data_IF_628785321650
#
_entry.id   IF_628785321650
#
_cell.length_a   1.000
_cell.length_b   1.000
_cell.length_c   1.000
_cell.angle_alpha   90.00
_cell.angle_beta   90.00
_cell.angle_gamma   90.00
#
_symmetry.space_group_name_H-M   'P 1'
#
loop_
_entity.id
_entity.type
_entity.pdbx_description
1 polymer ?
#
# COMPACT_ATOMS: atom_id res chain seq x y z
N UNK A 1 -7.07 14.39 13.00
CA UNK A 1 -8.05 13.60 14.08
C UNK A 1 -6.96 13.08 14.99
N UNK A 2 -7.33 13.53 16.50
CA UNK A 2 -6.00 12.82 17.47
C UNK A 2 -6.61 11.55 17.84
N UNK A 3 -5.53 10.73 17.45
CA UNK A 3 -5.87 9.27 18.43
C UNK A 3 -5.61 8.69 19.70
N UNK A 4 -5.58 7.84 20.27
CA UNK A 4 -5.89 7.60 21.70
C UNK A 4 -4.21 7.05 21.97
N UNK A 5 -3.52 6.79 21.10
CA UNK A 5 -1.78 6.80 21.24
C UNK A 5 -1.97 4.84 20.75
N UNK A 6 -0.72 4.77 21.30
CA UNK A 6 -0.81 2.82 20.97
C UNK A 6 0.69 2.68 21.42
N UNK A 7 0.25 1.16 22.26
CA UNK A 7 1.30 0.46 22.79
C UNK A 7 1.94 -0.35 21.73
N UNK A 8 2.80 -0.41 21.16
CA UNK A 8 3.89 -1.55 20.26
C UNK A 8 4.42 -2.49 21.29
N UNK A 9 4.38 -3.64 20.63
CA UNK A 9 4.83 -4.99 20.79
C UNK A 9 5.57 -5.65 20.13
N UNK A 10 7.05 -6.14 20.31
CA UNK A 10 7.79 -7.10 19.79
C UNK A 10 8.46 -7.91 20.36
N UNK A 11 8.96 -9.11 19.58
CA UNK A 11 9.41 -10.26 20.14
C UNK A 11 10.59 -9.22 19.91
N UNK A 12 11.74 -9.50 20.61
CA UNK A 12 13.00 -9.58 19.79
C UNK A 12 13.83 -10.77 18.87
N UNK A 13 13.94 -10.50 17.66
CA UNK A 13 14.61 -11.28 17.08
C UNK A 13 16.09 -11.69 17.19
N UNK A 14 16.72 -12.51 16.64
CA UNK A 14 18.47 -13.01 16.71
C UNK A 14 19.57 -11.13 16.43
N UNK A 15 19.01 -10.82 15.63
CA UNK A 15 19.36 -9.48 14.82
C UNK A 15 19.22 -8.57 15.97
N UNK A 16 18.53 -8.28 16.99
CA UNK A 16 18.19 -7.62 17.69
C UNK A 16 18.76 -8.15 19.36
N UNK A 17 19.30 -9.10 19.58
CA UNK A 17 20.30 -9.49 20.90
C UNK A 17 21.23 -9.13 20.54
N UNK A 18 21.99 -8.67 22.39
CA UNK A 18 23.42 -8.03 22.31
C UNK A 18 22.97 -6.59 21.91
N UNK A 19 22.24 -5.80 21.47
CA UNK A 19 22.08 -4.80 21.07
C UNK A 19 21.14 -3.67 22.51
N UNK A 20 21.80 -2.37 23.03
CA UNK A 20 21.18 -1.99 23.54
C UNK A 20 19.88 -1.30 23.28
N UNK A 21 18.75 -1.30 24.51
CA UNK A 21 17.52 -0.81 24.28
C UNK A 21 17.41 0.36 22.71
N UNK A 22 18.34 1.74 23.16
CA UNK A 22 17.93 2.67 22.46
C UNK A 22 18.57 1.99 20.89
N UNK A 23 20.01 1.93 21.33
CA UNK A 23 20.57 1.67 19.67
C UNK A 23 19.29 0.38 18.94
N UNK A 24 18.96 -0.20 19.56
CA UNK A 24 17.63 -1.40 18.95
C UNK A 24 16.37 -0.42 18.32
N UNK A 25 16.02 0.22 19.11
CA UNK A 25 14.92 1.08 18.91
C UNK A 25 15.18 2.40 17.55
N UNK A 26 16.35 3.10 17.69
CA UNK A 26 16.34 3.67 16.31
C UNK A 26 16.77 2.69 15.13
N UNK A 27 16.99 1.83 14.97
CA UNK A 27 17.21 0.89 13.82
C UNK A 27 15.80 0.59 13.31
N UNK A 28 14.50 0.67 14.00
CA UNK A 28 13.32 0.71 13.54
C UNK A 28 12.48 1.57 12.50
N UNK A 29 13.60 2.35 12.17
CA UNK A 29 12.82 3.76 11.63
C UNK A 29 11.58 4.47 12.30
N UNK A 30 11.41 5.88 11.57
CA UNK A 30 10.21 6.03 12.44
C UNK A 30 10.74 7.70 12.36
N UNK A 31 9.93 8.76 12.98
CA UNK A 31 10.11 9.87 13.06
C UNK A 31 10.79 10.16 14.43
N UNK A 32 10.77 9.48 15.31
CA UNK A 32 11.63 9.48 16.65
C UNK A 32 13.05 9.32 16.36
N UNK A 33 13.55 10.04 16.84
CA UNK A 33 14.87 10.81 16.93
C UNK A 33 15.62 10.17 18.40
N UNK A 34 16.78 10.21 18.50
CA UNK A 34 17.94 9.95 19.69
C UNK A 34 17.13 10.14 21.06
N UNK A 35 16.86 11.54 20.93
CA UNK A 35 16.56 12.57 21.97
C UNK A 35 14.95 12.15 22.37
N UNK A 36 14.20 11.76 21.46
CA UNK A 36 12.83 11.36 21.69
C UNK A 36 12.56 10.18 22.25
N UNK A 37 13.58 9.23 21.47
CA UNK A 37 13.88 7.57 22.34
C UNK A 37 14.42 7.61 24.01
N UNK A 38 15.25 8.58 23.78
CA UNK A 38 15.88 8.92 25.48
C UNK A 38 14.71 9.01 26.17
N UNK A 39 13.96 10.05 26.08
CA UNK A 39 13.20 10.86 27.03
C UNK A 39 11.83 9.83 26.84
N UNK A 40 11.50 8.85 26.40
CA UNK A 40 10.41 8.18 25.91
C UNK A 40 11.33 6.62 27.21
N UNK A 41 12.22 6.51 27.33
CA UNK A 41 12.86 5.65 27.97
C UNK A 41 12.73 6.07 29.42
N UNK A 42 13.15 7.03 29.88
CA UNK A 42 13.67 7.59 31.16
C UNK A 42 12.38 8.00 31.58
N UNK A 43 10.89 8.27 31.19
CA UNK A 43 9.83 8.34 31.09
C UNK A 43 8.99 6.78 31.73
N UNK A 44 9.50 5.86 31.49
CA UNK A 44 9.10 4.70 31.80
C UNK A 44 8.36 3.44 30.84
N UNK A 45 8.37 4.87 29.53
CA UNK A 45 7.11 4.47 28.51
C UNK A 45 8.02 3.17 27.55
N UNK A 46 8.75 2.68 27.67
CA UNK A 46 9.79 1.56 26.93
C UNK A 46 9.82 0.52 28.21
N UNK A 47 9.58 -0.62 28.01
CA UNK A 47 9.80 -1.94 29.16
C UNK A 47 9.92 -3.58 28.04
N UNK A 48 10.92 -4.32 28.92
CA UNK A 48 11.33 -5.62 28.89
C UNK A 48 10.67 -6.47 29.51
N UNK A 49 9.98 -7.09 28.83
CA UNK A 49 9.66 -8.56 29.71
C UNK A 49 8.54 -7.59 30.99
N UNK A 50 7.54 -6.67 30.61
CA UNK A 50 6.99 -5.56 31.65
C UNK A 50 8.00 -4.69 32.26
N UNK A 51 8.95 -5.07 33.07
CA UNK A 51 9.66 -4.03 33.75
C UNK A 51 10.47 -3.10 32.86
N UNK A 52 10.40 -1.54 33.21
CA UNK A 52 10.87 -0.74 32.89
C UNK A 52 12.19 -0.58 32.17
N UNK A 53 12.77 -0.33 31.04
CA UNK A 53 14.19 -0.24 30.26
C UNK A 53 14.54 0.46 30.42
N UNK A 54 16.06 0.36 30.86
CA UNK A 54 17.12 1.70 30.35
C UNK A 54 17.56 1.77 29.39
N UNK A 55 18.42 2.91 28.86
CA UNK A 55 18.75 3.06 27.31
C UNK A 55 19.82 2.32 26.91
N UNK A 56 20.50 1.92 28.22
CA UNK A 56 21.72 0.78 27.80
C UNK A 56 21.74 -0.64 28.16
N UNK A 57 20.56 -1.22 28.39
CA UNK A 57 19.93 -2.28 28.81
C UNK A 57 20.23 -3.28 27.46
N UNK A 58 21.27 -3.87 27.47
CA UNK A 58 21.17 -5.66 26.10
C UNK A 58 19.80 -6.48 26.26
N UNK A 59 19.18 -6.38 25.08
CA UNK A 59 18.28 -7.19 24.62
C UNK A 59 19.06 -8.53 24.83
N UNK A 60 17.70 -9.46 24.97
CA UNK A 60 18.24 -11.28 24.52
C UNK A 60 16.92 -11.53 23.29
N UNK A 61 17.54 -12.50 22.62
CA UNK A 61 16.31 -13.07 21.93
C UNK A 61 15.16 -13.66 22.10
N UNK A 62 13.92 -13.79 21.73
CA UNK A 62 12.91 -13.54 22.61
C UNK A 62 12.26 -13.21 23.56
N UNK A 63 12.85 -11.94 23.83
CA UNK A 63 12.19 -10.83 24.63
C UNK A 63 11.44 -9.95 24.13
N UNK A 64 9.93 -10.05 25.29
CA UNK A 64 9.37 -8.96 24.40
C UNK A 64 9.37 -7.87 24.56
N UNK A 65 9.71 -6.67 23.63
CA UNK A 65 10.07 -5.08 24.14
C UNK A 65 8.51 -4.21 23.73
N UNK A 66 7.82 -3.89 24.54
CA UNK A 66 7.12 -2.88 24.23
C UNK A 66 7.04 -1.45 24.49
N UNK A 67 6.75 -0.20 23.69
CA UNK A 67 6.40 0.89 24.17
C UNK A 67 5.43 1.76 23.96
N UNK A 68 5.10 2.57 24.72
CA UNK A 68 3.94 3.03 24.80
C UNK A 68 4.04 4.77 23.88
N UNK A 69 3.58 4.55 22.70
CA UNK A 69 3.31 6.20 22.15
C UNK A 69 2.22 6.59 22.93
N UNK A 70 2.14 8.37 23.39
CA UNK A 70 0.71 8.91 23.38
C UNK A 70 0.30 9.46 22.45
N UNK A 71 -1.19 9.56 22.41
CA UNK A 71 -2.06 10.14 21.31
C UNK A 71 -1.57 11.36 20.41
N UNK A 72 -1.36 11.24 19.30
CA UNK A 72 -1.04 12.54 18.43
C UNK A 72 -1.95 12.76 17.40
N UNK A 73 -1.97 14.28 16.54
CA UNK A 73 -2.75 14.40 15.65
C UNK A 73 -2.15 13.45 14.61
N UNK A 74 -3.32 12.82 13.84
CA UNK A 74 -2.82 12.34 12.61
C UNK A 74 -3.20 13.18 11.39
N UNK A 75 -2.93 13.51 10.40
CA UNK A 75 -2.78 13.64 9.05
C UNK A 75 -4.58 14.01 8.61
N UNK A 76 -4.97 14.64 8.04
CA UNK A 76 -6.28 14.85 7.99
C UNK A 76 -6.59 13.91 6.68
N UNK A 77 -7.15 12.96 6.56
CA UNK A 77 -7.49 11.97 5.05
C UNK A 77 -9.11 11.96 4.99
N UNK A 78 -9.63 11.72 3.73
CA UNK A 78 -11.02 11.40 3.33
C UNK A 78 -11.40 10.01 4.11
N UNK A 79 -12.19 10.13 5.38
CA UNK A 79 -13.12 8.88 5.81
C UNK A 79 -14.04 8.03 5.36
N UNK A 80 -14.50 8.92 3.90
CA UNK A 80 -16.22 8.34 3.46
C UNK A 80 -15.51 7.26 2.54
N UNK A 81 -15.92 6.00 2.87
CA UNK A 81 -16.09 5.11 1.82
C UNK A 81 -17.62 4.40 1.78
N UNK A 82 -18.06 3.46 0.12
CA UNK A 82 -19.03 3.18 -0.54
C UNK A 82 -19.19 1.55 -0.50
N UNK A 83 -19.82 0.57 0.27
CA UNK A 83 -19.44 -0.54 -0.05
C UNK A 83 -20.44 -1.02 -0.87
N UNK A 84 -19.26 -1.57 -1.82
CA UNK A 84 -19.33 -2.25 -2.89
C UNK A 84 -20.34 -3.62 -3.37
N UNK A 85 -19.55 -4.29 -2.23
CA UNK A 85 -20.43 -5.81 -2.36
C UNK A 85 -20.46 -6.43 -0.90
N UNK A 86 -21.37 -7.06 -0.07
CA UNK A 86 -21.11 -7.11 1.24
C UNK A 86 -22.23 -8.63 1.39
N UNK A 87 -22.22 -9.67 2.08
CA UNK A 87 -22.49 -11.03 2.88
C UNK A 87 -22.13 -11.00 3.58
N UNK A 88 -22.22 -12.52 4.14
CA UNK A 88 -22.32 -13.38 5.15
C UNK A 88 -20.70 -13.23 5.76
N UNK A 89 -19.99 -13.58 4.26
CA UNK A 89 -18.75 -14.11 4.49
C UNK A 89 -17.43 -12.63 4.23
N UNK A 90 -17.94 -11.63 2.88
CA UNK A 90 -17.03 -11.08 2.28
C UNK A 90 -17.81 -9.47 2.73
N UNK A 91 -16.81 -8.73 2.20
CA UNK A 91 -17.03 -7.05 2.47
C UNK A 91 -16.21 -6.39 1.78
N UNK A 92 -16.83 -5.81 0.30
CA UNK A 92 -15.66 -4.82 -0.28
C UNK A 92 -16.51 -3.63 -0.20
N UNK A 93 -15.53 -2.68 -0.16
CA UNK A 93 -15.72 -1.35 -0.22
C UNK A 93 -14.49 -0.41 -1.12
N UNK A 94 -14.82 0.68 -1.42
CA UNK A 94 -14.46 1.53 -2.59
C UNK A 94 -13.16 2.74 -0.93
N UNK A 95 -12.14 2.48 -1.50
CA UNK A 95 -11.02 2.98 -1.15
C UNK A 95 -11.09 4.53 -1.31
N UNK A 96 -11.01 5.47 -0.94
CA UNK A 96 -11.19 6.72 -1.44
C UNK A 96 -9.52 7.21 -1.41
N UNK A 97 -8.77 7.70 -2.54
CA UNK A 97 -7.42 7.96 -2.88
C UNK A 97 -7.13 9.04 -1.14
N UNK A 98 -5.36 8.72 -0.96
CA UNK A 98 -4.71 9.84 0.02
C UNK A 98 -6.09 8.77 1.34
N UNK A 99 -6.74 8.02 1.27
CA UNK A 99 -6.56 6.99 2.92
C UNK A 99 -5.83 5.56 2.90
N UNK A 100 -4.51 5.81 4.19
CA UNK A 100 -3.92 4.31 4.15
C UNK A 100 -4.77 3.27 4.48
N UNK A 101 -4.86 2.12 3.57
CA UNK A 101 -5.59 0.48 4.18
C UNK A 101 -5.06 0.36 5.23
N UNK A 102 -3.58 0.35 6.08
CA UNK A 102 -3.52 -0.36 7.15
C UNK A 102 -2.67 1.07 7.95
N UNK A 103 -2.79 0.74 9.67
CA UNK A 103 -1.78 1.52 10.16
C UNK A 103 -0.64 1.31 9.43
N UNK A 104 0.04 2.54 9.71
CA UNK A 104 1.82 2.39 9.44
C UNK A 104 2.41 3.64 9.13
N UNK A 105 3.47 3.53 8.73
CA UNK A 105 4.70 5.02 8.47
C UNK A 105 4.60 5.97 9.87
N UNK A 106 4.18 5.28 10.83
CA UNK A 106 4.66 5.90 12.49
C UNK A 106 3.39 7.29 11.93
N UNK A 107 2.56 7.33 11.43
CA UNK A 107 1.49 8.86 10.96
C UNK A 107 0.05 8.15 10.77
N UNK A 108 -0.03 7.12 10.70
CA UNK A 108 -1.34 6.62 11.01
C UNK A 108 -1.93 5.50 11.42
N UNK A 109 -2.55 5.69 12.36
CA UNK A 109 -3.11 4.58 13.50
C UNK A 109 -4.93 4.06 13.62
N UNK A 110 -5.26 5.66 13.38
CA UNK A 110 -7.33 5.01 13.34
C UNK A 110 -7.60 6.07 11.85
N UNK A 111 -6.76 6.58 11.73
CA UNK A 111 -7.48 7.21 9.87
C UNK A 111 -6.71 6.30 9.02
N UNK A 112 -7.48 5.61 8.99
CA UNK A 112 -7.20 4.24 8.40
C UNK A 112 -8.66 3.34 7.53
N UNK A 113 -8.29 2.84 6.38
CA UNK A 113 -9.30 1.88 6.04
C UNK A 113 -9.93 0.95 6.52
N UNK A 114 -9.29 0.42 7.58
CA UNK A 114 -9.75 -0.55 7.94
C UNK A 114 -10.10 -0.07 9.43
N UNK A 115 -9.74 0.89 10.08
CA UNK A 115 -10.47 1.72 11.14
C UNK A 115 -11.69 1.80 10.80
N UNK A 116 -12.12 2.15 9.67
CA UNK A 116 -13.29 3.07 9.26
C UNK A 116 -13.92 1.86 8.80
N UNK A 117 -13.70 0.70 7.85
CA UNK A 117 -14.44 -0.19 8.01
C UNK A 117 -15.00 -1.39 9.33
N UNK A 118 -14.05 -1.22 10.72
CA UNK A 118 -14.31 -2.14 11.79
C UNK A 118 -14.97 -1.13 12.63
N UNK A 119 -15.87 -0.02 12.25
CA UNK A 119 -16.52 0.42 13.12
C UNK A 119 -18.29 0.06 12.79
N UNK A 120 -18.47 -0.42 11.57
CA UNK A 120 -19.20 -1.35 10.98
C UNK A 120 -19.05 -2.92 11.21
N UNK A 121 -17.94 -3.31 10.98
CA UNK A 121 -17.79 -4.66 11.02
C UNK A 121 -16.81 -5.17 11.37
N UNK A 122 -16.46 -5.33 13.06
CA UNK A 122 -15.49 -5.21 13.89
C UNK A 122 -15.11 -6.70 13.64
N UNK A 123 -15.24 -7.71 12.65
CA UNK A 123 -14.60 -8.69 12.68
C UNK A 123 -13.74 -8.91 11.00
N UNK A 124 -13.84 -7.76 10.47
CA UNK A 124 -13.02 -7.49 9.04
C UNK A 124 -11.93 -7.67 8.90
N UNK A 125 -11.24 -8.63 7.98
CA UNK A 125 -9.80 -8.63 7.87
C UNK A 125 -9.63 -8.08 6.56
N UNK A 126 -8.55 -7.33 6.14
CA UNK A 126 -8.16 -6.99 4.69
C UNK A 126 -7.60 -8.29 3.96
N UNK A 127 -8.24 -8.53 3.16
CA UNK A 127 -7.30 -9.71 2.45
C UNK A 127 -6.02 -9.07 1.37
N UNK A 128 -5.94 -7.77 1.10
CA UNK A 128 -5.06 -6.91 0.31
C UNK A 128 -5.35 -5.38 0.70
N UNK A 129 -3.93 -4.93 0.47
CA UNK A 129 -4.10 -3.61 0.21
C UNK A 129 -3.82 -2.78 -0.61
N UNK A 130 -4.18 -1.40 -0.73
CA UNK A 130 -3.85 -0.77 -1.93
C UNK A 130 -2.73 0.76 -1.45
N UNK A 131 -2.15 1.01 -1.76
CA UNK A 131 -1.31 2.10 -1.51
C UNK A 131 -2.32 3.39 -0.58
N UNK A 132 -1.51 4.44 0.07
CA UNK A 132 -2.11 5.21 0.27
C UNK A 132 -3.15 6.10 -0.53
N UNK A 133 -1.80 6.45 -1.96
CA UNK A 133 -2.89 6.77 -2.82
C UNK A 133 -3.42 6.52 -3.80
N UNK A 134 -3.40 5.23 -4.25
CA UNK A 134 -4.38 4.50 -4.97
C UNK A 134 -5.80 4.52 -4.21
N UNK A 135 -7.09 4.76 -5.27
CA UNK A 135 -8.38 4.18 -4.46
C UNK A 135 -8.82 3.30 -5.21
N UNK A 136 -9.90 2.69 -4.97
CA UNK A 136 -10.37 1.84 -5.94
C UNK A 136 -10.96 0.60 -4.56
N UNK A 137 -11.47 -0.91 -4.93
CA UNK A 137 -11.87 -1.68 -4.15
C UNK A 137 -10.65 -2.45 -3.45
N UNK A 138 -11.12 -2.55 -2.17
CA UNK A 138 -10.43 -3.10 -1.41
C UNK A 138 -11.31 -4.67 -0.71
N UNK A 139 -10.99 -5.52 -0.34
CA UNK A 139 -11.78 -6.88 -0.49
C UNK A 139 -11.45 -7.57 1.19
N UNK A 140 -12.35 -7.54 1.93
CA UNK A 140 -12.07 -7.85 3.31
C UNK A 140 -13.26 -9.79 3.72
N UNK A 141 -12.33 -10.04 4.08
CA UNK A 141 -13.33 -11.38 4.62
C UNK A 141 -13.97 -10.80 6.42
N UNK A 142 -15.02 -11.67 6.51
CA UNK A 142 -15.53 -11.23 7.73
C UNK A 142 -15.59 -12.96 8.88
N UNK A 143 -15.13 -14.27 8.04
CA UNK A 143 -15.33 -15.27 8.44
C UNK A 143 -13.82 -15.72 8.36
N UNK A 144 -13.22 -16.69 9.82
CA UNK A 144 -12.63 -17.81 9.53
C UNK A 144 -11.91 -18.06 8.23
N UNK A 145 -13.05 -18.72 7.82
CA UNK A 145 -12.99 -19.83 6.56
C UNK A 145 -13.24 -18.63 5.33
N UNK A 146 -13.51 -18.18 5.00
CA UNK A 146 -13.90 -17.28 4.21
C UNK A 146 -12.47 -16.56 4.10
N UNK A 147 -11.59 -15.55 5.10
CA UNK A 147 -10.02 -15.43 5.00
C UNK A 147 -9.17 -16.52 4.67
N UNK A 148 -9.09 -17.48 5.15
CA UNK A 148 -8.56 -18.81 4.38
C UNK A 148 -8.23 -19.33 2.99
N UNK A 149 -9.87 -19.33 2.62
CA UNK A 149 -10.10 -19.19 1.43
C UNK A 149 -9.20 -18.67 0.38
N UNK A 150 -10.24 -17.22 0.77
CA UNK A 150 -9.47 -16.41 0.17
C UNK A 150 -8.16 -15.78 0.14
N UNK A 151 -7.19 -16.02 1.04
CA UNK A 151 -6.20 -15.82 1.45
C UNK A 151 -5.45 -17.31 0.08
N UNK A 152 -6.08 -18.13 -0.09
CA UNK A 152 -5.60 -19.39 -1.03
C UNK A 152 -5.82 -18.86 -2.48
N UNK A 153 -6.81 -17.93 -2.49
CA UNK A 153 -7.13 -17.48 -4.06
C UNK A 153 -5.95 -16.39 -4.14
N UNK A 154 -5.81 -15.66 -3.58
CA UNK A 154 -4.63 -14.62 -3.44
C UNK A 154 -3.41 -15.20 -4.39
N UNK A 155 -2.88 -16.33 -2.88
CA UNK A 155 -1.54 -17.49 -3.30
C UNK A 155 -1.41 -17.93 -4.71
N UNK A 156 -2.69 -18.27 -5.05
CA UNK A 156 -2.65 -19.29 -6.20
C UNK A 156 -3.26 -18.13 -7.73
N UNK A 157 -3.18 -17.20 -7.25
CA UNK A 157 -3.64 -16.35 -8.39
C UNK A 157 -4.88 -16.40 -9.21
N UNK A 158 -5.75 -16.82 -8.00
CA UNK A 158 -7.24 -17.33 -8.55
C UNK A 158 -7.85 -15.91 -8.30
N UNK A 159 -7.43 -14.97 -8.12
CA UNK A 159 -8.28 -13.35 -7.98
C UNK A 159 -7.51 -12.56 -9.18
N UNK A 160 -8.40 -12.10 -10.05
CA UNK A 160 -8.20 -11.42 -11.59
C UNK A 160 -8.49 -9.69 -10.55
N UNK A 161 -7.37 -9.02 -11.07
CA UNK A 161 -7.17 -7.58 -10.66
C UNK A 161 -7.14 -6.66 -11.80
N UNK A 162 -8.05 -5.43 -11.84
CA UNK A 162 -7.77 -4.75 -13.29
C UNK A 162 -7.64 -2.87 -12.34
N UNK A 163 -6.86 -2.57 -13.01
CA UNK A 163 -6.94 -0.97 -12.87
C UNK A 163 -6.90 -0.55 -13.95
N UNK A 164 -6.86 0.82 -13.25
CA UNK A 164 -6.92 1.75 -14.38
C UNK A 164 -5.88 2.87 -13.49
N UNK A 165 -5.15 3.75 -14.69
CA UNK A 165 -3.81 3.94 -14.53
C UNK A 165 -3.30 5.54 -15.49
N UNK A 166 -2.69 6.49 -15.23
CA UNK A 166 -2.20 7.69 -16.28
C UNK A 166 -1.39 7.37 -16.37
N UNK A 167 -0.51 6.93 -17.43
CA UNK A 167 0.92 6.51 -17.73
C UNK A 167 1.42 8.13 -18.41
N UNK A 168 2.53 7.91 -18.49
CA UNK A 168 3.42 9.09 -18.85
C UNK A 168 3.77 9.42 -20.22
N UNK A 169 4.05 9.86 -21.18
CA UNK A 169 3.59 9.59 -22.74
C UNK A 169 3.17 8.87 -23.29
N UNK A 170 3.20 8.68 -24.82
CA UNK A 170 2.85 7.52 -25.55
C UNK A 170 3.25 6.39 -25.53
N UNK A 171 2.82 5.13 -24.84
CA UNK A 171 3.24 3.57 -25.71
C UNK A 171 3.16 3.14 -27.07
N UNK A 172 4.29 3.06 -27.65
CA UNK A 172 4.04 2.36 -29.09
C UNK A 172 3.17 1.59 -29.55
N UNK A 173 3.20 0.34 -28.87
CA UNK A 173 2.10 -0.80 -28.81
C UNK A 173 1.12 0.01 -27.57
N UNK A 174 -0.55 -0.65 -28.27
CA UNK A 174 -1.58 -0.65 -27.62
C UNK A 174 -1.80 -1.78 -26.37
N UNK A 175 -0.79 -2.53 -27.02
CA UNK A 175 -0.43 -3.62 -25.57
C UNK A 175 0.47 -4.22 -25.72
N UNK A 176 0.75 -4.18 -24.68
CA UNK A 176 2.05 -4.83 -23.99
C UNK A 176 2.00 -5.49 -22.43
N UNK A 177 3.27 -6.32 -22.36
CA UNK A 177 3.40 -7.35 -21.22
C UNK A 177 4.70 -6.86 -20.61
N UNK A 178 4.69 -6.06 -19.02
CA UNK A 178 5.93 -5.81 -18.46
C UNK A 178 6.11 -7.15 -17.19
N UNK A 179 7.33 -7.75 -17.57
CA UNK A 179 8.25 -9.03 -16.55
C UNK A 179 9.16 -8.37 -16.32
N UNK A 180 9.44 -7.50 -15.48
CA UNK A 180 10.27 -7.46 -14.93
C UNK A 180 10.01 -8.01 -13.14
N UNK A 181 11.04 -8.30 -12.83
CA UNK A 181 11.37 -8.90 -10.97
C UNK A 181 11.33 -7.57 -10.48
N UNK A 182 10.68 -8.03 -9.11
CA UNK A 182 10.52 -6.55 -8.00
C UNK A 182 11.17 -7.14 -6.71
N UNK A 183 12.34 -6.51 -6.05
CA UNK A 183 13.14 -6.94 -4.98
C UNK A 183 13.66 -5.37 -4.49
N UNK A 184 14.15 -5.76 -3.44
CA UNK A 184 14.77 -4.47 -2.65
C UNK A 184 16.25 -3.87 -3.00
N UNK A 185 15.92 -2.87 -2.64
CA UNK A 185 16.97 -2.03 -3.34
C UNK A 185 17.12 -0.72 -2.13
N UNK A 186 19.06 -0.50 -2.47
CA UNK A 186 19.34 0.32 -1.28
C UNK A 186 18.79 1.85 -1.75
N UNK A 187 18.66 2.71 -0.53
CA UNK A 187 17.28 3.94 -1.00
C UNK A 187 17.27 4.40 0.36
N UNK A 188 18.38 5.73 0.15
CA UNK A 188 18.67 6.57 1.47
C UNK A 188 17.23 6.87 2.85
N UNK A 189 16.61 7.19 2.24
CA UNK A 189 15.04 7.81 3.08
C UNK A 189 14.69 6.59 3.67
N UNK A 190 14.52 5.00 3.70
CA UNK A 190 14.21 3.86 4.29
C UNK A 190 14.82 2.77 4.43
N UNK A 191 16.17 3.18 3.93
CA UNK A 191 17.38 2.09 3.98
C UNK A 191 16.92 1.31 2.74
N UNK A 192 15.82 0.28 2.32
CA UNK A 192 15.49 -0.21 1.47
C UNK A 192 14.64 0.31 0.82
N UNK A 193 13.98 -0.31 -0.70
CA UNK A 193 13.19 -0.07 -0.95
C UNK A 193 12.75 -1.12 -2.33
N UNK A 194 11.32 -1.72 -2.41
CA UNK A 194 11.10 -2.51 -3.57
C UNK A 194 11.19 -1.47 -4.78
N UNK A 195 11.94 -2.18 -5.65
CA UNK A 195 12.02 -1.72 -7.48
C UNK A 195 12.19 -2.72 -8.68
N UNK A 196 12.71 -2.58 -9.74
CA UNK A 196 12.90 -3.14 -10.32
C UNK A 196 14.34 -4.06 -10.20
N UNK A 197 14.37 -5.37 -9.43
CA UNK A 197 15.62 -5.92 -9.82
C UNK A 197 15.91 -6.91 -10.00
N UNK A 198 16.68 -7.63 -11.02
CA UNK A 198 17.18 -8.86 -11.72
C UNK A 198 17.15 -9.62 -10.64
N UNK A 199 17.53 -9.54 -9.09
CA UNK A 199 17.45 -10.91 -8.11
C UNK A 199 15.98 -10.74 -7.84
N UNK A 200 15.39 -10.05 -7.89
CA UNK A 200 13.75 -9.50 -6.89
C UNK A 200 12.90 -11.11 -7.62
N UNK A 201 11.80 -10.90 -6.90
CA UNK A 201 10.83 -12.30 -7.18
C UNK A 201 9.90 -12.05 -8.23
N UNK A 202 10.07 -13.37 -9.19
CA UNK A 202 8.48 -12.66 -10.45
C UNK A 202 7.36 -12.08 -10.01
N UNK A 203 7.51 -10.78 -11.37
CA UNK A 203 6.50 -10.06 -11.28
C UNK A 203 5.62 -9.64 -13.05
N UNK A 204 4.39 -9.84 -13.32
CA UNK A 204 4.21 -9.76 -14.39
C UNK A 204 3.01 -8.88 -14.20
N UNK A 205 2.55 -7.69 -15.12
CA UNK A 205 1.86 -6.69 -15.44
C UNK A 205 1.48 -6.72 -17.15
N UNK A 206 0.10 -6.98 -17.42
CA UNK A 206 -0.49 -6.70 -19.01
C UNK A 206 -1.30 -5.15 -18.97
N UNK A 207 -0.71 -4.58 -19.93
CA UNK A 207 -1.26 -2.95 -20.33
C UNK A 207 -1.79 -3.13 -21.19
N UNK A 208 -3.10 -2.53 -21.60
CA UNK A 208 -3.75 -1.63 -22.47
C UNK A 208 -3.87 -0.38 -22.71
N UNK A 209 -3.57 0.31 -23.86
CA UNK A 209 -3.80 1.40 -24.13
C UNK A 209 -5.18 1.51 -24.10
N UNK A 210 -6.30 2.76 -23.43
CA UNK A 210 -7.35 3.01 -23.68
C UNK A 210 -7.25 4.33 -24.56
N UNK A 211 -6.55 5.19 -24.24
CA UNK A 211 -6.60 6.76 -24.71
C UNK A 211 -5.06 7.23 -24.44
N UNK A 212 -4.68 7.93 -25.87
CA UNK A 212 -3.80 8.84 -26.01
C UNK A 212 -3.88 10.25 -25.53
N UNK A 213 -3.54 11.05 -24.59
CA UNK A 213 -4.09 12.31 -24.48
C UNK A 213 -3.02 13.56 -24.87
N UNK A 214 -2.83 13.98 -25.83
CA UNK A 214 -1.99 15.37 -25.91
C UNK A 214 -2.82 16.37 -24.81
N UNK A 215 -1.16 17.06 -24.86
CA UNK A 215 -1.65 18.86 -23.79
C UNK A 215 -0.38 19.13 -23.39
N UNK A 216 -0.23 19.78 -22.28
CA UNK A 216 1.28 20.28 -21.40
C UNK A 216 2.45 19.17 -21.72
N UNK A 217 1.85 17.83 -21.43
CA UNK A 217 2.54 16.46 -21.81
C UNK A 217 1.73 15.21 -21.82
N UNK A 218 2.72 15.08 -23.53
CA UNK A 218 1.91 13.65 -23.58
C UNK A 218 1.24 12.56 -22.45
N UNK A 219 0.41 12.42 -22.23
CA UNK A 219 0.18 10.84 -21.09
C UNK A 219 -1.30 9.71 -21.93
N UNK A 220 -1.29 8.71 -21.06
CA UNK A 220 -2.03 7.82 -21.42
C UNK A 220 -2.45 7.09 -20.15
N UNK A 221 -3.89 6.84 -20.92
CA UNK A 221 -5.00 6.27 -19.67
C UNK A 221 -4.51 4.75 -19.96
N UNK A 222 -4.55 3.94 -19.15
CA UNK A 222 -3.84 2.75 -19.19
C UNK A 222 -4.63 1.84 -18.85
N UNK A 223 -5.79 0.48 -19.06
CA UNK A 223 -5.69 -0.58 -18.12
C UNK A 223 -5.08 -1.16 -17.84
N UNK A 224 -4.21 -1.97 -16.82
CA UNK A 224 -3.58 -3.12 -16.28
C UNK A 224 -3.93 -4.12 -15.44
N UNK A 225 -3.94 -5.06 -16.43
CA UNK A 225 -4.18 -6.23 -15.49
C UNK A 225 -2.84 -7.21 -15.03
N UNK A 226 -2.79 -6.88 -13.17
CA UNK A 226 -1.38 -7.93 -12.44
C UNK A 226 -1.75 -9.22 -12.26
N UNK A 227 -1.12 -10.46 -12.66
CA UNK A 227 -0.90 -11.35 -12.43
C UNK A 227 -0.35 -11.87 -10.65
N UNK A 228 0.34 -11.00 -10.34
CA UNK A 228 1.06 -10.82 -9.06
C UNK A 228 0.72 -9.72 -8.43
N UNK A 229 0.78 -9.46 -7.27
CA UNK A 229 0.37 -8.55 -6.21
C UNK A 229 1.77 -7.91 -5.07
N UNK A 230 3.07 -7.91 -6.04
CA UNK A 230 4.16 -7.02 -5.42
C UNK A 230 3.76 -5.93 -4.65
N UNK A 231 4.67 -5.40 -4.04
CA UNK A 231 4.79 -4.29 -3.68
C UNK A 231 5.22 -3.17 -4.94
N UNK A 232 4.05 -2.01 -4.68
CA UNK A 232 4.26 -0.84 -5.97
C UNK A 232 4.30 -1.42 -7.44
N UNK A 233 4.14 -2.64 -7.49
CA UNK A 233 3.91 -3.23 -9.14
C UNK A 233 4.31 -2.33 -10.30
N UNK A 234 2.60 -1.70 -10.31
CA UNK A 234 2.01 -1.31 -11.37
C UNK A 234 2.96 0.01 -11.20
N UNK A 235 3.55 0.62 -10.10
CA UNK A 235 4.34 1.96 -10.31
C UNK A 235 5.38 1.77 -10.64
N UNK A 236 6.36 0.85 -10.59
CA UNK A 236 7.51 0.06 -10.73
C UNK A 236 7.31 -0.52 -12.18
N UNK A 237 6.55 -0.83 -12.68
CA UNK A 237 6.25 -1.31 -13.94
C UNK A 237 6.05 -0.29 -15.10
N UNK A 238 5.04 0.21 -14.81
CA UNK A 238 5.10 0.99 -15.72
C UNK A 238 6.36 2.21 -16.11
N UNK A 239 6.82 2.82 -14.98
CA UNK A 239 8.05 3.46 -14.71
C UNK A 239 9.64 2.88 -15.55
N UNK A 240 9.33 1.17 -15.64
CA UNK A 240 10.47 0.42 -16.01
C UNK A 240 10.05 0.17 -17.47
N UNK A 241 8.28 0.15 -18.04
CA UNK A 241 8.14 0.32 -19.32
C UNK A 241 8.88 1.79 -20.07
N UNK A 242 8.54 2.82 -19.34
CA UNK A 242 9.06 4.25 -19.87
C UNK A 242 7.81 5.54 -19.95
N UNK A 243 7.08 4.53 -19.03
CA UNK A 243 5.83 5.47 -18.88
C UNK A 243 5.25 5.34 -17.17
N UNK A 244 6.23 6.65 -16.49
CA UNK A 244 5.71 6.31 -15.11
C UNK A 244 4.52 6.75 -15.23
N UNK A 245 4.24 6.53 -13.43
CA UNK A 245 2.53 7.34 -13.55
C UNK A 245 2.67 8.55 -13.36
N UNK A 246 1.75 9.39 -13.73
CA UNK A 246 1.53 10.82 -13.84
C UNK A 246 1.34 11.26 -12.28
N UNK A 247 2.47 12.07 -12.14
CA UNK A 247 2.85 12.30 -10.42
C UNK A 247 3.47 11.97 -9.87
N UNK A 248 3.95 10.41 -10.00
CA UNK A 248 4.42 9.60 -9.18
C UNK A 248 5.89 9.86 -8.86
N UNK A 249 6.42 10.73 -6.97
CA UNK A 249 7.18 11.02 -6.78
C UNK A 249 8.14 10.47 -6.37
N UNK A 250 8.21 9.03 -6.73
CA UNK A 250 9.16 7.83 -6.08
C UNK A 250 10.37 7.36 -7.32
N UNK A 251 9.22 6.40 -8.42
CA UNK A 251 9.19 5.78 -9.15
C UNK A 251 9.66 6.60 -10.60
N UNK A 252 10.67 6.60 -11.30
CA UNK A 252 11.56 6.89 -12.83
C UNK A 252 11.69 6.41 -13.42
N UNK A 253 12.97 6.18 -14.41
CA UNK A 253 13.56 5.90 -15.47
C UNK A 253 13.58 4.13 -14.77
N UNK A 254 13.51 2.99 -15.65
CA UNK A 254 13.64 1.98 -15.24
C UNK A 254 13.13 1.03 -14.29
N UNK A 255 12.24 1.38 -13.80
CA UNK A 255 11.42 1.47 -12.53
C UNK A 255 12.23 1.42 -11.47
N UNK A 256 12.94 2.21 -11.20
CA UNK A 256 13.76 3.08 -10.23
C UNK A 256 13.79 4.06 -9.26
N UNK A 257 13.79 4.44 -8.03
CA UNK A 257 13.74 5.35 -7.20
C UNK A 257 13.93 6.79 -8.35
N UNK A 258 13.99 7.88 -8.21
CA UNK A 258 14.79 8.97 -8.43
C UNK A 258 15.78 9.14 -7.85
N UNK A 259 16.83 9.37 -8.63
CA UNK A 259 18.35 9.27 -7.81
C UNK A 259 18.54 10.45 -7.28
N UNK A 260 18.80 10.70 -5.67
CA UNK A 260 18.53 12.12 -4.55
C UNK A 260 17.38 12.19 -4.19
N UNK A 261 16.41 11.66 -4.35
CA UNK A 261 14.94 11.36 -4.40
C UNK A 261 14.48 11.57 -2.87
N UNK A 262 13.64 11.59 -2.41
CA UNK A 262 13.32 11.74 -0.81
C UNK A 262 12.11 11.39 -0.31
N UNK A 263 11.38 10.91 -1.45
CA UNK A 263 9.89 10.57 -2.07
C UNK A 263 9.86 8.86 -1.05
N UNK A 264 9.07 8.85 -0.10
CA UNK A 264 8.85 7.50 0.89
C UNK A 264 7.56 6.79 -0.39
N UNK A 265 7.56 6.07 0.01
CA UNK A 265 6.07 4.75 -0.30
C UNK A 265 4.73 5.00 -0.79
N UNK A 266 4.44 6.00 0.64
CA UNK A 266 3.59 6.56 1.14
C UNK A 266 2.95 7.92 0.39
N UNK A 267 3.57 8.69 -0.28
CA UNK A 267 3.34 9.99 -0.87
C UNK A 267 2.97 10.04 -1.75
N UNK A 268 2.05 11.25 -1.80
CA UNK A 268 0.77 11.62 -3.08
C UNK A 268 1.53 11.85 -4.43
N UNK A 269 0.49 11.85 -5.26
CA UNK A 269 0.65 12.38 -6.49
C UNK A 269 -0.08 11.56 -7.65
N UNK A 270 0.45 10.12 -7.40
CA UNK A 270 0.44 9.21 -8.81
C UNK A 270 -1.16 9.16 -8.86
N UNK A 271 -1.46 8.53 -9.96
CA UNK A 271 -2.77 8.49 -10.66
C UNK A 271 -3.15 7.10 -11.05
N UNK A 272 -3.42 6.15 -9.92
CA UNK A 272 -3.92 4.63 -10.01
C UNK A 272 -4.86 4.62 -9.17
N UNK A 273 -6.22 3.58 -9.92
CA UNK A 273 -7.18 3.35 -9.47
C UNK A 273 -7.28 1.29 -9.64
N UNK A 274 -7.60 0.92 -8.04
CA UNK A 274 -8.11 -0.46 -8.75
C UNK A 274 -9.56 -0.28 -9.15
N UNK A 275 -9.32 -1.01 -9.97
CA UNK A 275 -11.24 -0.59 -11.15
C UNK A 275 -11.74 -1.92 -10.75
N UNK A 276 -11.90 -3.29 -10.82
CA UNK A 276 -11.90 -4.61 -10.67
C UNK A 276 -11.34 -6.07 -10.21
N UNK A 277 -11.81 -6.39 -9.61
CA UNK A 277 -11.74 -7.93 -8.82
C UNK A 277 -12.62 -8.91 -9.36
N UNK A 278 -12.11 -9.86 -9.86
CA UNK A 278 -12.99 -10.75 -9.88
C UNK A 278 -12.48 -12.19 -9.63
N UNK A 279 -12.91 -13.69 -8.69
CA UNK A 279 -12.79 -14.49 -7.90
C UNK A 279 -13.47 -15.35 -7.89
N UNK A 280 -13.74 -16.86 -7.74
CA UNK A 280 -14.59 -17.87 -7.01
C UNK A 280 -15.06 -17.15 -5.76
N UNK A 281 -16.33 -17.31 -5.41
CA UNK A 281 -16.88 -16.64 -3.92
C UNK A 281 -16.23 -18.36 -3.00
N UNK A 282 -15.58 -18.00 -1.73
CA UNK A 282 -15.21 -18.62 -1.22
C UNK A 282 -15.96 -20.38 -0.87
N UNK A 283 -17.61 -20.01 -0.54
CA UNK A 283 -18.77 -20.98 -0.41
C UNK A 283 -19.16 -21.30 -0.94
N UNK A 284 -19.63 -20.76 -1.95
CA UNK A 284 -20.80 -21.14 -3.17
C UNK A 284 -20.13 -21.22 -4.29
N UNK A 285 -18.74 -21.10 -4.55
CA UNK A 285 -17.75 -21.13 -5.91
C UNK A 285 -18.02 -20.38 -6.83
N UNK A 286 -19.48 -19.46 -6.98
CA UNK A 286 -20.15 -18.56 -7.75
C UNK A 286 -18.91 -17.79 -8.24
N UNK A 287 -18.92 -17.08 -9.15
CA UNK A 287 -18.39 -16.40 -9.92
C UNK A 287 -18.54 -14.60 -9.03
N UNK A 288 -17.88 -14.27 -8.53
CA UNK A 288 -18.06 -12.80 -7.92
C UNK A 288 -17.11 -11.97 -8.73
N UNK A 289 -18.10 -10.65 -8.97
CA UNK A 289 -17.14 -9.27 -9.86
C UNK A 289 -17.76 -8.28 -8.63
N UNK A 290 -16.53 -7.47 -8.80
CA UNK A 290 -16.94 -6.25 -7.74
C UNK A 290 -16.29 -5.22 -8.87
N UNK A 291 -16.82 -4.35 -8.97
CA UNK A 291 -16.32 -2.75 -9.74
C UNK A 291 -16.50 -1.91 -8.99
N UNK A 292 -15.64 -0.56 -8.97
CA UNK A 292 -15.10 0.44 -8.66
C UNK A 292 -15.46 1.70 -9.74
N UNK A 293 -16.20 2.51 -9.97
CA UNK A 293 -16.15 3.21 -11.09
C UNK A 293 -14.82 4.06 -11.20
N UNK A 294 -13.80 4.20 -11.94
CA UNK A 294 -12.51 4.78 -11.98
C UNK A 294 -13.34 6.53 -11.60
N UNK A 295 -12.18 7.43 -10.91
CA UNK A 295 -12.49 8.58 -11.10
C UNK A 295 -12.20 9.52 -12.18
N UNK A 296 -13.03 10.47 -12.85
CA UNK A 296 -12.80 11.42 -13.94
C UNK A 296 -12.12 10.88 -14.73
N UNK A 297 -10.92 11.91 -13.92
CA UNK A 297 -9.55 11.87 -14.56
C UNK A 297 -8.78 10.40 -15.06
N UNK A 298 -9.24 9.55 -14.68
CA UNK A 298 -9.04 7.93 -15.21
C UNK A 298 -10.26 7.05 -16.28
N UNK A 299 -10.61 7.92 -16.35
CA UNK A 299 -11.85 7.64 -17.26
C UNK A 299 -11.84 8.24 -18.98
N UNK A 300 -11.80 7.50 -20.18
CA UNK A 300 -12.13 7.67 -21.52
C UNK A 300 -12.60 9.05 -21.35
N UNK A 301 -11.90 9.88 -22.19
CA UNK A 301 -12.72 11.43 -22.39
C UNK A 301 -13.73 10.87 -23.92
N UNK A 302 -14.75 11.60 -23.42
CA UNK A 302 -16.20 11.80 -24.21
C UNK A 302 -15.33 12.27 -25.60
N UNK A 303 -15.26 11.41 -26.72
CA UNK A 303 -14.93 12.68 -28.07
C UNK A 303 -15.68 13.71 -28.41
N UNK A 304 -15.38 15.14 -28.15
CA UNK A 304 -16.19 16.25 -28.12
C UNK A 304 -17.03 15.97 -28.88
N UNK A 305 -18.04 15.79 -29.20
CA UNK A 305 -19.37 15.98 -30.32
C UNK A 305 -19.04 17.42 -30.76
N UNK A 306 -18.34 17.41 -31.94
CA UNK A 306 -17.83 18.68 -32.50
C UNK A 306 -19.02 19.54 -32.86
N UNK A 307 -19.45 20.58 -32.45
CA UNK A 307 -20.70 21.12 -32.93
C UNK A 307 -21.16 21.15 -34.58
N UNK A 308 -22.06 20.20 -34.57
CA UNK A 308 -22.42 20.06 -36.09
C UNK A 308 -23.30 21.77 -35.94
N UNK A 309 -22.53 22.15 -37.15
CA UNK A 309 -22.72 23.85 -37.56
C UNK A 309 -23.58 23.77 -38.72
#
# INVERSE_FOLDING_TARGET
>A
MRNRGHVYTEQVGAGGAGRPVLAHLLLRGGPAGEAEWRARIDAGAVRVEGAVATAGQLLRAGQRLTWERPPWDEPDVPLCTAVLFEDDDLLAVAKPRGLPTLPGGGLFLESTLLAVVRRRAPEAVPMHRLGRDTSGVVLFARTASAREAVAALFRGRGVRKLYRALGSGHPERDLFTVDAPIGEVPYAPTGTIHAAAAGGKAARSHVRVLERREGEAATSLLEVEIETGRPHQIRIHLAFAGHPLVGDPLYGPGGLPFPGGTAVPGDPGYRLHAMRLEFAHPRTGALVVIECAAPPVLRPQCPSIGAIR
#
